data_IF_538741191398
#
_entry.id   IF_538741191398
#
_cell.length_a   1.000
_cell.length_b   1.000
_cell.length_c   1.000
_cell.angle_alpha   90.00
_cell.angle_beta   90.00
_cell.angle_gamma   90.00
#
_symmetry.space_group_name_H-M   'P 1'
#
loop_
_entity.id
_entity.type
_entity.pdbx_description
1 polymer ?
#
# COMPACT_ATOMS: atom_id res chain seq x y z
N UNK A 1 2.03 -21.95 -27.51
CA UNK A 1 3.03 -21.60 -25.96
C UNK A 1 3.20 -22.91 -25.73
N UNK A 2 4.01 -23.35 -25.07
CA UNK A 2 4.67 -24.43 -24.37
C UNK A 2 4.43 -23.77 -22.39
N UNK A 3 3.92 -25.50 -21.62
CA UNK A 3 2.98 -25.31 -20.43
C UNK A 3 4.20 -24.15 -19.63
N UNK A 4 5.80 -24.43 -20.30
CA UNK A 4 6.85 -23.69 -19.33
C UNK A 4 6.45 -22.10 -19.34
N UNK A 5 6.30 -21.73 -21.22
CA UNK A 5 6.28 -20.11 -20.95
C UNK A 5 4.85 -19.77 -20.38
N UNK A 6 3.67 -20.63 -20.10
CA UNK A 6 2.43 -20.36 -19.51
C UNK A 6 2.93 -19.64 -18.01
N UNK A 7 3.84 -20.67 -16.99
CA UNK A 7 4.05 -20.28 -16.11
C UNK A 7 4.90 -19.47 -15.74
N UNK A 8 5.75 -19.45 -16.66
CA UNK A 8 7.00 -18.13 -16.74
C UNK A 8 5.61 -16.90 -16.89
N UNK A 9 4.70 -16.46 -17.81
CA UNK A 9 4.08 -15.41 -17.70
C UNK A 9 3.46 -15.50 -16.69
N UNK A 10 2.51 -16.18 -16.12
CA UNK A 10 1.96 -16.08 -14.58
C UNK A 10 2.58 -15.95 -13.66
N UNK A 11 3.75 -16.28 -13.58
CA UNK A 11 5.45 -15.97 -12.55
C UNK A 11 5.21 -13.85 -12.66
N UNK A 12 5.71 -13.84 -14.12
CA UNK A 12 5.66 -12.13 -14.23
C UNK A 12 4.33 -11.65 -13.75
N UNK A 13 3.06 -12.21 -14.52
CA UNK A 13 2.07 -11.49 -13.90
C UNK A 13 1.44 -11.16 -12.24
N UNK A 14 2.22 -12.41 -11.26
CA UNK A 14 1.99 -12.69 -10.26
C UNK A 14 3.07 -11.52 -9.59
N UNK A 15 4.54 -11.59 -10.30
CA UNK A 15 5.26 -10.11 -9.75
C UNK A 15 5.01 -8.83 -10.06
N UNK A 16 4.48 -8.42 -10.79
CA UNK A 16 3.86 -7.01 -11.60
C UNK A 16 2.93 -6.64 -10.42
N UNK A 17 2.02 -7.57 -10.05
CA UNK A 17 0.83 -7.36 -9.81
C UNK A 17 1.20 -6.94 -8.03
N UNK A 18 2.33 -7.79 -7.33
CA UNK A 18 3.24 -7.50 -6.21
C UNK A 18 3.92 -6.41 -5.93
N UNK A 19 4.72 -6.21 -7.09
CA UNK A 19 5.64 -4.64 -7.29
C UNK A 19 4.41 -3.47 -7.38
N UNK A 20 3.17 -3.73 -8.00
CA UNK A 20 2.52 -2.64 -8.31
C UNK A 20 1.65 -2.27 -6.71
N UNK A 21 1.08 -3.09 -6.14
CA UNK A 21 1.01 -3.17 -4.60
C UNK A 21 1.29 -2.57 -3.93
N UNK A 22 2.69 -2.25 -3.78
CA UNK A 22 4.34 -2.23 -3.02
C UNK A 22 4.15 -0.95 -2.96
N UNK A 23 4.30 -0.22 -4.44
CA UNK A 23 4.28 1.03 -4.95
C UNK A 23 3.09 1.86 -4.31
N UNK A 24 1.96 1.10 -4.57
CA UNK A 24 0.29 2.04 -4.09
C UNK A 24 0.33 2.27 -2.27
N UNK A 25 1.02 1.03 -1.82
CA UNK A 25 1.30 1.21 -0.38
C UNK A 25 1.95 2.29 0.12
N UNK A 26 3.69 2.20 -0.52
CA UNK A 26 4.31 3.39 -0.18
C UNK A 26 3.52 4.45 0.00
N UNK A 27 3.02 4.77 -1.40
CA UNK A 27 2.71 6.37 -1.86
C UNK A 27 1.42 6.70 -0.79
N UNK A 28 0.90 5.75 -0.25
CA UNK A 28 -0.15 5.93 0.87
C UNK A 28 0.52 6.10 2.01
N UNK A 29 1.53 5.37 2.72
CA UNK A 29 2.27 5.82 3.78
C UNK A 29 3.15 7.33 3.75
N UNK A 30 3.55 7.82 2.34
CA UNK A 30 4.00 9.32 2.20
C UNK A 30 2.55 10.55 1.94
N UNK A 31 1.47 9.72 1.82
CA UNK A 31 0.65 10.83 2.15
C UNK A 31 -0.05 11.39 3.34
N UNK A 32 0.18 10.25 4.34
CA UNK A 32 0.09 10.69 5.76
C UNK A 32 0.34 11.09 6.49
N UNK A 33 0.02 12.07 7.76
CA UNK A 33 0.40 13.45 8.27
C UNK A 33 1.56 12.72 9.14
N UNK A 34 2.83 11.95 9.20
CA UNK A 34 3.61 11.65 9.55
C UNK A 34 5.08 12.17 8.80
N UNK A 35 6.10 11.95 10.03
CA UNK A 35 7.02 12.29 9.52
C UNK A 35 8.18 10.63 8.32
N UNK A 36 8.70 11.52 7.49
CA UNK A 36 9.13 10.79 6.45
C UNK A 36 9.71 9.72 7.22
N UNK A 37 10.79 9.58 7.93
CA UNK A 37 11.42 8.61 8.64
C UNK A 37 10.36 7.29 9.72
N UNK A 38 9.00 7.83 9.94
CA UNK A 38 8.08 7.03 10.50
C UNK A 38 7.31 6.14 9.50
N UNK A 39 6.88 7.10 8.66
CA UNK A 39 6.12 6.06 7.71
C UNK A 39 6.91 5.26 6.42
N UNK A 40 8.23 5.48 6.41
CA UNK A 40 9.15 4.37 5.78
C UNK A 40 9.52 3.06 6.36
N UNK A 41 8.96 3.06 7.55
CA UNK A 41 8.99 1.71 8.17
C UNK A 41 7.82 1.28 8.94
N UNK A 42 6.87 1.69 8.23
CA UNK A 42 5.26 1.59 8.06
C UNK A 42 5.01 -0.16 7.39
N UNK A 43 4.40 -1.17 8.05
CA UNK A 43 4.12 -2.33 7.22
C UNK A 43 2.51 -1.75 7.02
N UNK A 44 2.59 -2.95 6.09
CA UNK A 44 1.11 -2.76 4.39
C UNK A 44 -0.61 -2.52 6.08
N UNK A 45 0.20 -3.07 6.88
CA UNK A 45 -1.18 -3.43 8.04
C UNK A 45 -1.41 -2.14 8.62
N UNK A 46 -0.28 -1.59 9.13
CA UNK A 46 -0.28 -0.42 9.85
C UNK A 46 -0.51 0.79 9.10
N UNK A 47 -0.12 0.39 7.77
CA UNK A 47 -0.42 1.67 6.90
C UNK A 47 -2.09 1.90 6.82
N UNK A 48 -2.62 0.59 6.90
CA UNK A 48 -4.07 0.73 6.90
C UNK A 48 -4.59 1.36 8.06
N UNK A 49 -4.61 0.71 9.02
CA UNK A 49 -5.00 1.44 10.24
C UNK A 49 -4.93 2.52 10.39
N UNK A 50 -3.25 3.17 10.56
CA UNK A 50 -3.57 4.40 11.22
C UNK A 50 -4.02 5.50 9.61
N UNK A 51 -4.18 4.84 8.38
CA UNK A 51 -4.96 5.49 7.51
C UNK A 51 -6.67 5.83 7.30
N UNK A 52 -7.10 4.37 8.04
CA UNK A 52 -8.25 4.60 8.59
C UNK A 52 -8.88 5.29 9.56
N UNK A 53 -8.03 5.07 10.78
CA UNK A 53 -7.47 5.71 11.74
C UNK A 53 -7.69 7.84 11.56
N UNK A 54 -6.80 7.87 10.55
CA UNK A 54 -6.93 9.49 9.98
C UNK A 54 -8.13 9.85 9.68
N UNK A 55 -8.27 8.99 8.43
CA UNK A 55 -9.89 9.47 7.86
C UNK A 55 -11.24 9.53 8.91
N UNK A 56 -11.42 8.51 9.82
CA UNK A 56 -12.18 8.58 11.43
C UNK A 56 -11.60 10.11 11.83
N UNK A 57 -10.59 10.22 12.72
CA UNK A 57 -10.50 11.59 13.38
C UNK A 57 -11.21 12.37 12.66
N UNK A 58 -10.29 12.45 11.20
CA UNK A 58 -10.29 13.68 10.70
C UNK A 58 -11.83 14.42 10.51
N UNK A 59 -12.59 13.23 10.25
CA UNK A 59 -14.56 13.28 9.76
C UNK A 59 -15.17 14.02 10.90
N UNK A 60 -14.45 13.49 12.24
CA UNK A 60 -15.23 14.02 13.62
C UNK A 60 -14.44 15.35 13.93
N UNK A 61 -13.37 15.55 13.75
CA UNK A 61 -13.00 17.20 13.65
C UNK A 61 -13.80 18.04 12.80
N UNK A 62 -14.13 17.76 11.45
CA UNK A 62 -14.67 18.70 10.52
C UNK A 62 -16.30 18.67 10.69
N UNK A 63 -16.54 17.81 11.38
CA UNK A 63 -18.51 17.64 11.47
C UNK A 63 -18.97 18.24 12.81
N UNK A 64 -18.04 19.47 13.87
CA UNK A 64 -18.51 20.33 14.19
C UNK A 64 -18.41 21.85 13.60
#
# INVERSE_FOLDING_TARGET
STPELRKERSRDAARCRRSREAEVFYQLATTLPFARAVSAHLDKASIMRLTISYLRVHRLLTAG
#
